data_IF_515113140862
#
_entry.id   IF_515113140862
#
_cell.length_a   1.000
_cell.length_b   1.000
_cell.length_c   1.000
_cell.angle_alpha   90.00
_cell.angle_beta   90.00
_cell.angle_gamma   90.00
#
_symmetry.space_group_name_H-M   'P 1'
#
loop_
_entity.id
_entity.type
_entity.pdbx_description
1 polymer ?
#
# COMPACT_ATOMS: atom_id res chain seq x y z
N UNK A 1 -0.02 74.38 -7.25
CA UNK A 1 -0.69 72.72 -6.94
C UNK A 1 -1.19 73.21 -5.21
N UNK A 2 -2.49 72.56 -5.47
CA UNK A 2 -3.20 72.62 -4.26
C UNK A 2 -4.49 74.19 -4.71
N UNK A 3 -5.79 73.55 -4.54
CA UNK A 3 -6.73 72.83 -4.35
C UNK A 3 -8.11 73.06 -3.21
N UNK A 4 -9.10 73.48 -4.34
CA UNK A 4 -10.44 74.18 -4.05
C UNK A 4 -10.84 73.30 -2.67
N UNK A 5 -12.21 74.28 -2.45
CA UNK A 5 -13.31 74.36 -1.75
C UNK A 5 -14.33 72.86 -1.24
N UNK A 6 -14.79 73.43 -0.03
CA UNK A 6 -15.52 72.84 1.05
C UNK A 6 -16.85 73.71 1.12
N UNK A 7 -18.14 73.48 0.40
CA UNK A 7 -19.15 74.12 1.22
C UNK A 7 -19.71 73.21 1.77
N UNK A 8 -20.80 73.47 3.03
CA UNK A 8 -21.68 72.99 3.31
C UNK A 8 -22.90 72.90 2.62
N UNK A 9 -23.46 72.08 3.05
CA UNK A 9 -24.88 72.50 3.43
C UNK A 9 -26.50 70.77 3.55
N UNK A 10 -26.77 70.91 4.63
CA UNK A 10 -28.45 70.26 4.83
C UNK A 10 -28.57 68.98 4.78
N UNK A 11 -29.40 67.95 5.99
CA UNK A 11 -30.15 67.26 6.09
C UNK A 11 -31.27 67.42 5.17
N UNK A 12 -32.19 66.50 4.15
CA UNK A 12 -33.48 66.47 4.54
C UNK A 12 -34.13 64.80 4.42
N UNK A 13 -35.31 64.89 5.00
CA UNK A 13 -36.00 64.02 5.05
C UNK A 13 -36.93 64.20 3.97
N UNK A 14 -37.21 62.12 3.59
CA UNK A 14 -38.25 62.14 2.82
C UNK A 14 -39.08 60.71 1.85
N UNK A 15 -39.44 60.32 2.64
CA UNK A 15 -40.02 58.70 2.29
C UNK A 15 -40.75 58.80 1.26
N UNK A 16 -40.75 57.70 0.29
CA UNK A 16 -41.50 56.67 -0.49
C UNK A 16 -41.47 56.03 -0.66
N UNK A 17 -42.29 54.82 -0.40
CA UNK A 17 -42.96 53.63 -0.45
C UNK A 17 -42.93 53.12 -1.91
N UNK A 18 -42.63 52.20 -2.17
CA UNK A 18 -42.93 50.76 -3.50
C UNK A 18 -43.00 49.55 -2.81
N UNK A 19 -44.58 48.96 -3.38
CA UNK A 19 -45.06 47.59 -3.15
C UNK A 19 -44.69 46.86 -4.64
N UNK A 20 -44.49 45.52 -3.95
CA UNK A 20 -44.64 44.15 -4.71
C UNK A 20 -43.98 44.14 -5.51
N UNK A 21 -42.77 42.22 -5.04
CA UNK A 21 -43.27 41.35 -6.30
C UNK A 21 -42.83 39.72 -5.39
N UNK A 22 -43.58 38.61 -5.37
CA UNK A 22 -43.80 37.77 -5.36
C UNK A 22 -42.44 36.19 -4.48
N UNK A 23 -43.17 36.04 -3.63
CA UNK A 23 -42.69 34.20 -3.67
C UNK A 23 -41.60 34.08 -3.85
N UNK A 24 -41.03 33.21 -2.36
CA UNK A 24 -40.97 31.65 -2.56
C UNK A 24 -40.88 31.05 -1.18
N UNK A 25 -41.82 30.46 -1.04
CA UNK A 25 -42.30 29.38 0.37
C UNK A 25 -40.79 28.48 0.43
N UNK A 26 -39.96 28.18 1.34
CA UNK A 26 -39.82 26.74 2.33
C UNK A 26 -38.99 26.57 3.20
N UNK A 27 -39.20 26.19 4.19
CA UNK A 27 -38.56 25.54 5.36
C UNK A 27 -37.32 26.08 6.14
N UNK A 28 -37.09 26.72 7.48
CA UNK A 28 -37.09 26.20 8.68
C UNK A 28 -36.14 24.75 9.20
N UNK A 29 -35.17 25.11 9.19
CA UNK A 29 -34.36 24.89 10.63
C UNK A 29 -34.94 23.65 11.10
N UNK A 30 -34.05 22.72 11.82
CA UNK A 30 -33.64 22.24 12.58
C UNK A 30 -33.41 20.51 12.59
N UNK A 31 -32.04 20.42 12.18
CA UNK A 31 -31.60 19.27 13.82
C UNK A 31 -30.21 19.42 14.11
N UNK A 32 -29.83 19.16 15.00
CA UNK A 32 -29.00 19.08 16.09
C UNK A 32 -28.22 18.16 16.24
N UNK A 33 -26.87 18.18 16.56
CA UNK A 33 -25.82 18.05 16.95
C UNK A 33 -25.78 16.29 16.95
N UNK A 34 -24.06 16.03 16.30
CA UNK A 34 -23.60 15.15 16.72
C UNK A 34 -21.82 15.23 16.11
N UNK A 35 -21.64 16.26 17.26
CA UNK A 35 -20.17 16.44 17.31
C UNK A 35 -19.63 15.50 18.39
N UNK A 36 -18.63 14.34 17.85
CA UNK A 36 -17.85 13.54 18.51
C UNK A 36 -16.70 13.20 17.21
N UNK A 37 -15.30 14.22 17.36
CA UNK A 37 -14.15 13.06 17.84
C UNK A 37 -14.32 12.11 17.59
N UNK A 38 -13.14 11.85 16.88
CA UNK A 38 -11.96 10.96 16.99
C UNK A 38 -10.99 11.02 16.07
N UNK A 39 -9.95 12.18 16.46
CA UNK A 39 -8.78 12.20 15.84
C UNK A 39 -8.26 11.49 14.87
N UNK A 40 -8.48 11.20 13.86
CA UNK A 40 -7.58 10.87 12.62
C UNK A 40 -6.53 11.31 12.15
N UNK A 41 -5.97 12.95 12.69
CA UNK A 41 -4.50 13.37 12.29
C UNK A 41 -3.61 12.56 12.69
N UNK A 42 -2.34 12.30 11.88
CA UNK A 42 -0.82 12.38 12.37
C UNK A 42 -1.21 10.89 12.34
N UNK A 43 -1.27 10.13 11.60
CA UNK A 43 -0.54 8.54 10.85
C UNK A 43 -0.06 8.75 9.51
N UNK A 44 0.80 9.85 9.27
CA UNK A 44 1.51 10.33 7.37
C UNK A 44 2.48 9.78 7.70
N UNK A 45 3.38 9.55 8.59
CA UNK A 45 5.09 8.78 8.56
C UNK A 45 5.42 7.44 8.98
N UNK A 46 4.86 7.61 10.28
CA UNK A 46 5.42 6.76 11.59
C UNK A 46 4.61 4.84 11.07
N UNK A 47 3.64 4.91 10.68
CA UNK A 47 2.69 3.83 10.37
C UNK A 47 3.10 3.22 9.23
N UNK A 48 3.98 3.49 8.47
CA UNK A 48 4.40 2.88 7.11
C UNK A 48 5.46 2.20 7.13
N UNK A 49 6.71 2.74 8.30
CA UNK A 49 7.78 2.03 8.67
C UNK A 49 7.72 0.83 9.81
N UNK A 50 6.66 1.18 10.49
CA UNK A 50 6.53 0.42 11.66
C UNK A 50 5.59 -0.67 10.51
N UNK A 51 4.60 -0.69 9.86
CA UNK A 51 4.08 -1.74 8.73
C UNK A 51 5.45 -2.20 8.16
N UNK A 52 6.51 -1.90 7.41
CA UNK A 52 7.52 -2.73 6.94
C UNK A 52 7.77 -3.51 7.60
N UNK A 53 8.58 -2.56 9.00
CA UNK A 53 9.31 -3.92 10.45
C UNK A 53 8.82 -4.31 10.60
N UNK A 54 7.06 -4.55 10.89
CA UNK A 54 6.57 -6.12 10.96
C UNK A 54 6.68 -6.86 9.56
N UNK A 55 6.13 -6.63 8.73
CA UNK A 55 6.22 -7.78 7.69
C UNK A 55 7.34 -8.03 7.60
N UNK A 56 8.52 -7.65 7.56
CA UNK A 56 10.43 -7.69 7.64
C UNK A 56 10.29 -9.15 8.53
N UNK A 57 10.06 -8.40 9.84
CA UNK A 57 10.37 -9.71 11.33
C UNK A 57 9.78 -11.01 10.93
N UNK A 58 8.19 -11.03 10.24
CA UNK A 58 7.50 -11.90 9.95
C UNK A 58 7.93 -13.03 9.14
N UNK A 59 8.02 -12.68 8.20
CA UNK A 59 8.43 -13.03 6.63
C UNK A 59 9.89 -13.88 6.55
N UNK A 60 11.33 -13.12 7.68
CA UNK A 60 12.27 -13.42 8.05
C UNK A 60 12.24 -14.61 8.92
N UNK A 61 11.35 -14.87 9.65
CA UNK A 61 11.45 -15.69 10.33
C UNK A 61 10.32 -17.22 9.69
N UNK A 62 9.61 -16.58 9.10
CA UNK A 62 8.80 -17.58 8.04
C UNK A 62 10.06 -18.17 6.83
N UNK A 63 10.96 -17.17 6.10
CA UNK A 63 12.03 -17.35 5.18
C UNK A 63 12.35 -18.63 5.86
N UNK A 64 12.94 -18.66 7.16
CA UNK A 64 13.78 -19.57 7.52
C UNK A 64 13.67 -20.95 7.40
N UNK A 65 12.38 -21.84 7.64
CA UNK A 65 12.30 -23.01 7.50
C UNK A 65 11.30 -23.30 5.84
N UNK A 66 11.51 -21.90 5.07
CA UNK A 66 11.24 -22.17 3.62
C UNK A 66 12.74 -22.75 3.27
N UNK A 67 13.69 -21.89 3.38
CA UNK A 67 14.66 -22.05 2.47
C UNK A 67 15.18 -23.23 3.16
N UNK A 68 15.35 -23.60 4.19
CA UNK A 68 15.54 -24.77 4.39
C UNK A 68 14.96 -26.04 4.24
N UNK A 69 13.98 -26.30 3.81
CA UNK A 69 12.95 -26.95 3.04
C UNK A 69 12.79 -27.05 1.32
N UNK A 70 13.78 -26.50 1.21
CA UNK A 70 13.89 -26.20 -0.37
C UNK A 70 14.84 -27.18 -1.11
N UNK A 71 14.16 -27.93 -1.94
CA UNK A 71 15.31 -29.19 -2.23
C UNK A 71 16.34 -28.80 -3.39
N UNK A 72 16.20 -27.22 -3.41
CA UNK A 72 17.17 -26.73 -4.80
C UNK A 72 18.55 -26.57 -3.82
N UNK A 73 18.02 -25.51 -2.53
CA UNK A 73 19.20 -25.07 -1.45
C UNK A 73 19.77 -26.18 -1.01
N UNK A 74 18.87 -27.13 -0.51
CA UNK A 74 19.28 -28.18 0.22
C UNK A 74 20.47 -28.97 -0.82
N UNK A 75 20.22 -29.36 -2.18
CA UNK A 75 21.04 -29.48 -3.18
C UNK A 75 22.64 -28.46 -3.21
N UNK A 76 22.69 -27.43 -3.32
CA UNK A 76 23.87 -27.09 -2.66
C UNK A 76 24.72 -27.33 -1.40
N UNK A 77 24.04 -27.30 -0.43
CA UNK A 77 24.75 -27.58 0.38
C UNK A 77 25.06 -29.10 1.06
N UNK A 78 24.51 -29.69 0.15
CA UNK A 78 24.64 -31.67 0.34
C UNK A 78 23.90 -32.25 1.31
N UNK A 79 22.75 -31.53 1.60
CA UNK A 79 21.79 -32.71 2.49
C UNK A 79 21.00 -32.74 1.74
N UNK A 80 20.03 -33.98 2.32
CA UNK A 80 18.78 -34.29 1.65
C UNK A 80 17.34 -33.74 2.50
N UNK A 81 16.30 -33.67 1.84
CA UNK A 81 14.91 -32.57 2.58
C UNK A 81 14.54 -33.67 2.86
N UNK A 82 13.98 -34.10 4.11
CA UNK A 82 12.77 -35.18 4.33
C UNK A 82 11.68 -35.18 3.56
N UNK A 83 10.82 -36.09 3.06
CA UNK A 83 9.80 -36.08 2.36
C UNK A 83 8.88 -34.88 2.77
N UNK A 84 8.62 -35.40 4.26
CA UNK A 84 7.26 -34.73 4.74
C UNK A 84 7.59 -32.95 4.90
N UNK A 85 8.72 -32.41 4.63
CA UNK A 85 9.21 -30.93 4.44
C UNK A 85 9.09 -30.63 2.97
N UNK A 86 9.07 -31.77 2.26
CA UNK A 86 8.60 -30.93 0.60
C UNK A 86 7.23 -29.85 0.13
N UNK A 87 6.39 -30.23 1.74
CA UNK A 87 5.49 -29.41 1.60
C UNK A 87 5.47 -28.03 2.23
N UNK A 88 6.68 -27.66 3.19
CA UNK A 88 6.79 -26.97 3.80
C UNK A 88 7.25 -25.11 2.86
N UNK A 89 7.98 -25.78 1.80
CA UNK A 89 8.74 -24.50 1.13
C UNK A 89 7.25 -24.39 0.18
N UNK A 90 6.01 -24.55 -0.32
CA UNK A 90 5.09 -23.99 -1.44
C UNK A 90 4.30 -24.14 -0.53
N UNK A 91 4.10 -24.54 0.63
CA UNK A 91 2.89 -23.57 1.30
C UNK A 91 3.38 -22.49 1.67
N UNK A 92 4.53 -22.56 2.70
CA UNK A 92 4.89 -21.19 3.52
C UNK A 92 5.05 -20.25 2.25
N UNK A 93 5.87 -20.83 1.09
CA UNK A 93 6.46 -19.75 0.29
C UNK A 93 5.30 -18.95 -0.49
N UNK A 94 4.01 -19.84 -0.64
CA UNK A 94 2.75 -19.33 -0.66
C UNK A 94 2.19 -18.10 -0.10
N UNK A 95 2.48 -18.80 1.07
CA UNK A 95 1.60 -17.55 2.53
C UNK A 95 2.30 -15.86 2.24
N UNK A 96 4.27 -16.39 2.08
CA UNK A 96 5.08 -15.06 2.14
C UNK A 96 4.55 -14.01 0.79
N UNK A 97 4.53 -14.75 -0.35
CA UNK A 97 4.40 -14.28 -1.69
C UNK A 97 3.01 -13.80 -1.27
N UNK A 98 1.81 -14.24 -1.25
CA UNK A 98 0.28 -13.90 -0.72
C UNK A 98 0.47 -12.13 0.04
N UNK A 99 0.81 -12.40 1.32
CA UNK A 99 1.34 -11.64 2.54
C UNK A 99 2.17 -10.68 2.41
N UNK A 100 3.32 -10.99 2.62
CA UNK A 100 4.80 -11.00 2.25
C UNK A 100 5.05 -9.58 1.54
N UNK A 101 4.61 -10.40 0.15
CA UNK A 101 4.62 -9.52 -1.25
C UNK A 101 3.47 -8.73 -1.26
N UNK A 102 2.99 -8.85 -0.37
CA UNK A 102 1.25 -7.68 -1.10
C UNK A 102 1.75 -6.21 -1.14
N UNK A 103 2.93 -5.63 -0.74
CA UNK A 103 3.06 -4.15 -1.10
C UNK A 103 3.90 -4.33 -2.42
N UNK A 104 4.62 -5.11 -3.16
CA UNK A 104 5.25 -4.78 -4.34
C UNK A 104 4.27 -5.56 -5.09
N UNK A 105 3.62 -6.64 -5.15
CA UNK A 105 2.10 -7.01 -5.80
C UNK A 105 1.63 -5.83 -6.10
N UNK A 106 1.03 -5.12 -5.42
CA UNK A 106 0.16 -4.35 -5.45
C UNK A 106 0.56 -2.64 -6.05
N UNK A 107 1.47 -2.58 -5.83
CA UNK A 107 2.59 -1.79 -6.35
C UNK A 107 2.52 -1.72 -7.79
N UNK A 108 3.28 -3.21 -8.33
CA UNK A 108 3.08 -3.09 -9.51
C UNK A 108 2.12 -3.60 -10.70
N UNK A 109 0.73 -3.91 -9.97
CA UNK A 109 -0.27 -3.70 -10.59
C UNK A 109 -0.84 -2.14 -10.63
N UNK A 110 -0.31 -1.21 -10.21
CA UNK A 110 -0.65 0.01 -9.89
C UNK A 110 0.43 0.42 -11.20
N UNK A 111 1.32 0.40 -11.47
CA UNK A 111 2.74 1.05 -11.96
C UNK A 111 2.07 0.41 -13.56
N UNK A 112 2.21 -1.09 -13.83
CA UNK A 112 1.15 -1.60 -14.91
C UNK A 112 -0.31 -0.87 -15.65
N UNK A 113 -1.04 -1.06 -14.57
CA UNK A 113 -2.06 0.01 -15.12
C UNK A 113 -2.22 1.29 -15.35
N UNK A 114 -0.51 2.55 -14.68
CA UNK A 114 -0.64 3.71 -15.16
C UNK A 114 0.24 3.68 -16.15
N UNK A 115 0.89 2.47 -17.07
CA UNK A 115 1.70 2.39 -17.67
C UNK A 115 3.33 3.64 -18.11
N UNK A 116 3.57 3.32 -16.08
CA UNK A 116 4.82 3.73 -15.92
C UNK A 116 5.84 2.76 -15.18
N UNK A 117 6.53 1.78 -15.88
CA UNK A 117 7.15 0.83 -15.19
C UNK A 117 8.18 1.41 -14.42
N UNK A 118 8.26 0.82 -13.26
CA UNK A 118 8.91 1.59 -11.79
C UNK A 118 9.55 -0.13 -10.91
N UNK A 119 10.43 0.34 -10.18
CA UNK A 119 10.91 -0.83 -9.61
C UNK A 119 9.78 -1.86 -8.74
N UNK A 120 8.55 -1.34 -8.29
CA UNK A 120 7.20 -2.22 -7.90
C UNK A 120 7.23 -3.11 -8.97
N UNK A 121 6.91 -2.90 -10.17
CA UNK A 121 6.89 -3.49 -11.72
C UNK A 121 7.68 -4.56 -11.47
N UNK A 122 9.05 -4.41 -11.48
CA UNK A 122 10.22 -4.96 -11.47
C UNK A 122 10.09 -6.33 -10.66
N UNK A 123 9.97 -5.82 -9.49
CA UNK A 123 10.17 -6.64 -7.99
C UNK A 123 8.81 -7.57 -8.02
N UNK A 124 7.65 -7.16 -8.70
CA UNK A 124 6.57 -7.73 -8.48
C UNK A 124 6.30 -8.92 -9.64
N UNK A 125 7.22 -8.65 -11.13
CA UNK A 125 7.20 -9.61 -11.82
C UNK A 125 8.68 -10.65 -10.70
N UNK A 126 9.51 -10.19 -10.94
CA UNK A 126 10.54 -11.02 -10.67
C UNK A 126 9.76 -12.59 -9.32
N UNK A 127 9.08 -11.73 -8.40
CA UNK A 127 8.17 -13.05 -7.76
C UNK A 127 7.58 -13.88 -7.91
N UNK A 128 6.60 -13.02 -8.78
CA UNK A 128 5.03 -13.48 -9.51
C UNK A 128 5.67 -14.73 -10.59
N UNK A 129 6.85 -14.71 -11.30
CA UNK A 129 7.97 -15.46 -12.31
C UNK A 129 8.20 -16.61 -11.14
N UNK A 130 9.03 -16.32 -9.84
CA UNK A 130 9.56 -16.99 -9.11
C UNK A 130 8.36 -18.03 -9.04
N UNK A 131 7.17 -17.52 -8.16
CA UNK A 131 5.92 -18.45 -7.30
C UNK A 131 5.40 -19.30 -8.51
N UNK A 132 4.93 -18.77 -9.90
CA UNK A 132 4.63 -19.77 -10.65
C UNK A 132 5.68 -20.79 -11.29
N UNK A 133 6.42 -20.37 -11.68
CA UNK A 133 7.92 -21.41 -11.73
C UNK A 133 8.09 -22.53 -10.50
N UNK A 134 8.12 -21.93 -9.29
CA UNK A 134 8.61 -22.67 -8.26
C UNK A 134 7.00 -23.74 -8.29
N UNK A 135 5.78 -23.44 -8.53
CA UNK A 135 4.57 -24.29 -8.46
C UNK A 135 4.64 -25.01 -9.36
N UNK A 136 4.76 -24.60 -11.01
CA UNK A 136 4.76 -25.36 -12.27
C UNK A 136 6.20 -27.18 -11.46
N UNK A 137 7.47 -26.86 -10.76
CA UNK A 137 8.22 -27.24 -10.60
C UNK A 137 7.62 -28.64 -9.39
N UNK A 138 7.12 -27.87 -8.48
CA UNK A 138 6.72 -28.63 -7.01
C UNK A 138 5.09 -30.03 -7.60
N UNK A 139 4.01 -29.16 -8.68
CA UNK A 139 3.49 -30.42 -9.47
C UNK A 139 4.16 -31.27 -10.26
N UNK A 140 5.55 -31.38 -11.00
CA UNK A 140 5.83 -31.92 -11.90
C UNK A 140 5.20 -31.72 -13.10
N UNK A 141 4.94 -30.31 -13.62
CA UNK A 141 4.70 -29.45 -14.71
C UNK A 141 5.91 -29.41 -15.46
N UNK A 142 6.87 -28.73 -14.91
CA UNK A 142 8.10 -28.17 -15.12
C UNK A 142 9.14 -29.11 -14.40
N UNK A 143 10.30 -28.69 -14.96
CA UNK A 143 11.73 -29.47 -14.33
C UNK A 143 11.93 -28.80 -12.56
N UNK A 144 12.18 -30.05 -11.91
CA UNK A 144 12.53 -29.57 -10.36
C UNK A 144 13.94 -28.36 -10.20
N UNK A 145 13.96 -28.39 -10.97
CA UNK A 145 15.48 -27.18 -11.09
C UNK A 145 15.26 -25.84 -11.87
N UNK A 146 13.46 -25.74 -12.15
CA UNK A 146 12.75 -24.81 -11.99
C UNK A 146 11.91 -24.35 -10.75
N UNK A 147 12.86 -24.94 -9.27
CA UNK A 147 11.81 -24.55 -7.92
C UNK A 147 12.57 -23.45 -7.88
N UNK A 148 12.12 -22.31 -7.66
CA UNK A 148 12.80 -20.94 -6.94
C UNK A 148 12.00 -20.44 -5.61
N UNK A 149 11.52 -21.45 -4.59
CA UNK A 149 10.84 -21.13 -2.84
C UNK A 149 11.85 -20.75 -2.23
N UNK A 150 13.24 -20.98 -2.19
CA UNK A 150 14.04 -20.21 -1.45
C UNK A 150 14.41 -18.60 -2.01
N UNK A 151 14.69 -18.82 -3.50
CA UNK A 151 15.14 -17.78 -3.95
C UNK A 151 13.71 -16.33 -3.83
N UNK A 152 12.31 -17.02 -3.71
CA UNK A 152 11.55 -16.22 -3.62
C UNK A 152 11.00 -15.90 -1.99
N UNK A 153 11.40 -16.76 -1.16
CA UNK A 153 11.62 -15.97 -0.28
C UNK A 153 12.52 -14.94 0.29
N UNK A 154 13.86 -15.14 -0.42
CA UNK A 154 15.18 -14.41 -0.04
C UNK A 154 14.68 -13.42 -0.42
N UNK A 155 14.25 -13.13 -1.66
CA UNK A 155 13.62 -11.97 -2.29
C UNK A 155 12.61 -10.87 -1.67
N UNK A 156 11.59 -11.62 -1.14
CA UNK A 156 10.46 -10.77 -0.64
C UNK A 156 11.20 -10.00 0.67
N UNK A 157 11.85 -10.65 1.55
CA UNK A 157 12.61 -10.55 2.74
C UNK A 157 13.47 -9.22 2.55
N UNK A 158 14.47 -9.78 1.63
CA UNK A 158 15.31 -8.54 1.09
C UNK A 158 15.00 -7.02 0.85
N UNK A 159 13.53 -7.18 -0.02
CA UNK A 159 13.22 -6.47 -0.57
C UNK A 159 11.86 -5.38 0.35
N UNK A 160 11.67 -5.98 1.59
CA UNK A 160 11.00 -5.80 2.69
C UNK A 160 11.98 -5.02 3.69
N UNK A 161 13.11 -5.43 3.75
CA UNK A 161 13.99 -4.95 4.85
C UNK A 161 14.84 -3.46 3.88
N UNK A 162 14.65 -3.40 2.60
CA UNK A 162 15.08 -2.44 2.07
C UNK A 162 14.47 -1.38 2.04
N UNK A 163 13.45 -1.50 1.69
CA UNK A 163 11.80 -0.28 2.09
C UNK A 163 11.68 0.04 3.62
N UNK A 164 12.35 -0.88 4.52
CA UNK A 164 12.56 -0.45 5.70
C UNK A 164 13.47 0.38 6.07
N UNK A 165 14.57 0.23 5.50
CA UNK A 165 15.89 0.77 5.45
C UNK A 165 15.78 2.42 5.01
N UNK A 166 15.16 2.28 3.72
CA UNK A 166 15.17 3.69 3.00
C UNK A 166 14.09 4.75 3.63
N UNK A 167 13.63 3.59 4.84
CA UNK A 167 12.64 4.99 5.52
C UNK A 167 12.77 5.03 6.70
N UNK A 168 13.61 5.04 7.09
CA UNK A 168 14.58 5.14 8.33
C UNK A 168 15.28 6.16 8.44
#
# INVERSE_FOLDING_TARGET
MSGSHEHHHTAATGRVEHDEHAQHESHENRERHGSHDAHSGHTGHGDHVAQFRRLFWINLVIAIPVVASSPMFAMILGYAVPDWALVVAPVLGTVMYAWGGWPFLSGAISELRSRTPGMMLLIGLAITVAFFASWGATLGILDHALEFWWELALLIVIMLLGHWIEMR
#
